data_IF_968364132413
#
_entry.id   IF_968364132413
#
_cell.length_a   1.000
_cell.length_b   1.000
_cell.length_c   1.000
_cell.angle_alpha   90.00
_cell.angle_beta   90.00
_cell.angle_gamma   90.00
#
_symmetry.space_group_name_H-M   'P 1'
#
loop_
_entity.id
_entity.type
_entity.pdbx_description
1 polymer ?
#
# COMPACT_ATOMS: atom_id res chain seq x y z
N UNK A 1 -10.09 15.44 -12.89
CA UNK A 1 -10.90 15.79 -11.85
C UNK A 1 -10.14 15.19 -10.74
N UNK A 2 -10.27 15.89 -9.60
CA UNK A 2 -9.44 15.27 -8.20
C UNK A 2 -10.05 14.01 -7.77
N UNK A 3 -9.51 12.72 -7.82
CA UNK A 3 -9.76 11.65 -7.34
C UNK A 3 -10.28 12.01 -5.49
N UNK A 4 -11.42 11.45 -5.66
CA UNK A 4 -12.01 10.93 -4.36
C UNK A 4 -11.13 10.64 -3.10
N UNK A 5 -10.75 10.44 -1.63
CA UNK A 5 -10.21 9.42 -1.26
C UNK A 5 -10.19 8.05 -1.27
N UNK A 6 -11.99 7.84 -1.65
CA UNK A 6 -12.53 6.41 -1.27
C UNK A 6 -11.92 5.64 -2.92
N UNK A 7 -11.87 6.93 -4.11
CA UNK A 7 -11.30 6.19 -5.33
C UNK A 7 -9.91 6.01 -4.92
N UNK A 8 -9.24 6.61 -4.57
CA UNK A 8 -7.76 6.28 -4.43
C UNK A 8 -7.32 5.25 -3.25
N UNK A 9 -8.22 4.79 -2.36
CA UNK A 9 -8.63 3.40 -1.69
C UNK A 9 -8.80 2.52 -2.63
N UNK A 10 -9.62 2.67 -3.19
CA UNK A 10 -9.66 1.60 -4.19
C UNK A 10 -8.67 1.00 -5.11
N UNK A 11 -7.93 2.35 -5.89
CA UNK A 11 -6.69 2.20 -6.50
C UNK A 11 -5.62 1.56 -6.11
N UNK A 12 -5.47 2.11 -4.34
CA UNK A 12 -4.27 1.53 -3.78
C UNK A 12 -4.37 -0.39 -3.58
N UNK A 13 -5.82 -0.97 -3.41
CA UNK A 13 -6.17 -1.95 -3.92
C UNK A 13 -6.12 -2.63 -4.83
N UNK A 14 -6.42 -2.12 -5.78
CA UNK A 14 -6.32 -2.79 -7.22
C UNK A 14 -4.98 -2.63 -7.30
N UNK A 15 -4.61 -1.68 -7.28
CA UNK A 15 -2.29 -1.72 -7.62
C UNK A 15 -2.23 -2.99 -7.02
N UNK A 16 -2.32 -3.13 -5.87
CA UNK A 16 -1.98 -4.24 -4.81
C UNK A 16 -2.38 -5.78 -5.17
N UNK A 17 -3.52 -5.77 -5.75
CA UNK A 17 -4.17 -6.67 -6.71
C UNK A 17 -3.62 -7.23 -8.10
N UNK A 18 -3.62 -5.91 -8.67
CA UNK A 18 -2.71 -6.45 -10.45
C UNK A 18 -1.30 -6.23 -10.07
N UNK A 19 -0.71 -5.82 -9.04
CA UNK A 19 0.76 -5.65 -9.27
C UNK A 19 1.90 -7.43 -9.42
N UNK A 20 2.85 -7.32 -10.65
CA UNK A 20 3.31 -8.79 -10.51
C UNK A 20 4.18 -8.89 -9.09
N UNK A 21 4.66 -8.29 -8.14
CA UNK A 21 4.95 -8.41 -6.82
C UNK A 21 4.23 -8.37 -6.13
N UNK A 22 3.97 -8.84 -5.01
CA UNK A 22 2.82 -8.86 -3.94
C UNK A 22 3.12 -7.33 -3.29
N UNK A 23 4.48 -7.31 -3.19
CA UNK A 23 5.52 -6.53 -2.10
C UNK A 23 5.32 -4.85 -3.08
N UNK A 24 4.59 -3.73 -2.74
CA UNK A 24 4.76 -2.42 -3.04
C UNK A 24 5.65 -1.51 -2.36
N UNK A 25 6.79 -0.90 -2.94
CA UNK A 25 6.73 0.68 -2.23
C UNK A 25 5.58 1.53 -2.43
N UNK A 26 5.88 2.39 -1.01
CA UNK A 26 4.52 3.38 -1.50
C UNK A 26 4.79 4.20 -2.57
N UNK A 27 5.88 4.60 -3.18
CA UNK A 27 5.71 5.40 -4.45
C UNK A 27 5.39 4.57 -5.36
N UNK A 28 5.22 3.61 -5.61
CA UNK A 28 4.07 2.97 -6.45
C UNK A 28 2.92 3.09 -6.72
N UNK A 29 2.42 3.97 -5.15
CA UNK A 29 1.16 4.59 -5.07
C UNK A 29 1.07 5.73 -5.33
N UNK A 30 1.66 6.32 -5.53
CA UNK A 30 1.83 7.75 -5.92
C UNK A 30 1.48 7.65 -7.64
N UNK A 31 1.81 7.09 -8.24
CA UNK A 31 1.28 6.74 -9.70
C UNK A 31 -0.17 6.38 -9.64
N UNK A 32 -0.70 6.32 -8.67
CA UNK A 32 -2.10 5.88 -8.61
C UNK A 32 -2.85 7.37 -8.50
N UNK A 33 -2.59 8.10 -7.61
CA UNK A 33 -3.09 9.36 -7.65
C UNK A 33 -1.56 10.51 -7.86
N UNK A 34 -1.39 11.13 -8.46
CA UNK A 34 -0.20 12.00 -8.88
C UNK A 34 -0.40 13.66 -8.70
N UNK A 35 -2.19 13.39 -8.57
CA UNK A 35 -2.19 15.31 -8.04
C UNK A 35 -2.78 15.20 -6.82
N UNK A 36 -2.75 13.96 -5.89
CA UNK A 36 -2.65 13.95 -4.39
C UNK A 36 -1.21 14.13 -3.92
N UNK A 37 -0.95 14.30 -2.31
CA UNK A 37 0.61 15.07 -1.83
C UNK A 37 0.68 13.49 -1.77
N UNK A 38 1.66 13.15 -1.76
CA UNK A 38 2.28 12.24 -1.16
C UNK A 38 2.20 11.62 0.61
N UNK A 39 1.96 12.62 1.54
CA UNK A 39 1.32 12.03 2.73
C UNK A 39 0.11 11.99 2.49
N UNK A 40 -1.27 12.46 1.46
CA UNK A 40 -2.22 11.97 1.91
C UNK A 40 -2.13 10.41 1.56
N UNK A 41 -1.47 10.07 0.56
CA UNK A 41 -2.00 8.84 -0.27
C UNK A 41 -1.34 7.98 1.02
N UNK A 42 0.09 8.13 1.83
CA UNK A 42 0.85 7.55 2.99
C UNK A 42 -0.49 7.24 4.09
N UNK A 43 -1.47 8.34 4.53
CA UNK A 43 -1.94 8.69 5.41
C UNK A 43 -2.99 7.86 4.63
N UNK A 44 -4.06 7.46 3.67
CA UNK A 44 -4.54 6.18 3.26
C UNK A 44 -4.53 4.59 3.14
N UNK A 45 -2.97 4.59 2.82
CA UNK A 45 -2.17 3.30 2.96
C UNK A 45 -2.22 2.92 4.17
N UNK A 46 -1.73 3.72 5.22
CA UNK A 46 -1.84 3.44 6.72
C UNK A 46 -3.42 3.20 7.11
N UNK A 47 -4.48 3.81 6.72
CA UNK A 47 -6.01 3.51 6.97
C UNK A 47 -6.26 2.14 6.83
N UNK A 48 -5.92 1.96 5.24
CA UNK A 48 -5.67 0.57 4.70
C UNK A 48 -5.24 -0.37 5.75
N UNK A 49 -3.91 -0.88 6.19
CA UNK A 49 -3.77 -0.90 7.38
C UNK A 49 -4.05 -1.67 8.69
N UNK A 50 -4.70 -0.15 9.51
CA UNK A 50 -5.39 -0.22 10.15
C UNK A 50 -6.77 -1.58 10.15
N UNK A 51 -7.42 -0.88 8.80
CA UNK A 51 -8.75 -1.83 8.49
C UNK A 51 -8.19 -3.45 8.32
N UNK A 52 -6.99 -3.91 8.03
CA UNK A 52 -6.64 -5.21 7.91
C UNK A 52 -6.60 -5.65 6.42
N UNK A 53 -6.80 -4.22 5.49
CA UNK A 53 -6.79 -4.34 3.77
C UNK A 53 -5.41 -4.91 3.19
N UNK A 54 -4.31 -4.25 4.23
CA UNK A 54 -2.81 -4.04 3.55
C UNK A 54 -2.28 -4.44 4.83
N UNK A 55 -0.78 -4.68 4.07
CA UNK A 55 0.43 -4.57 5.51
C UNK A 55 1.25 -3.86 5.06
N UNK A 56 1.65 -3.57 5.85
CA UNK A 56 2.87 -2.46 5.88
C UNK A 56 4.46 -3.38 6.92
N UNK A 57 5.12 -2.77 6.04
CA UNK A 57 6.19 -2.84 6.82
C UNK A 57 7.84 -2.07 6.37
N UNK A 58 9.12 -1.91 7.56
CA UNK A 58 9.91 -0.84 7.18
C UNK A 58 10.72 -1.57 5.89
N UNK A 59 11.38 -1.12 4.97
CA UNK A 59 12.35 -1.91 4.20
C UNK A 59 13.41 -0.76 3.72
N UNK A 60 14.47 -0.87 4.88
CA UNK A 60 15.87 0.38 4.77
C UNK A 60 14.76 1.68 5.10
N UNK A 61 15.46 2.35 3.79
CA UNK A 61 14.98 3.86 4.35
C UNK A 61 13.73 3.76 2.97
N UNK A 62 12.87 3.16 3.22
CA UNK A 62 11.32 3.11 2.59
C UNK A 62 10.61 2.29 3.24
N UNK A 63 9.37 2.20 2.69
CA UNK A 63 8.27 1.59 3.30
C UNK A 63 7.46 1.02 2.18
N UNK A 64 7.21 -0.12 2.41
CA UNK A 64 6.62 -1.47 1.45
C UNK A 64 5.30 -1.64 2.27
N UNK A 65 4.38 -1.92 1.36
CA UNK A 65 2.70 -2.71 1.15
C UNK A 65 2.74 -3.65 0.90
N UNK A 66 1.83 -4.74 1.22
CA UNK A 66 0.81 -5.71 -0.14
C UNK A 66 -0.56 -6.16 0.63
N UNK A 67 -1.13 -6.45 -0.35
CA UNK A 67 -2.24 -7.36 0.21
C UNK A 67 -2.11 -8.83 0.91
N UNK A 68 -2.88 -8.79 2.00
CA UNK A 68 -2.45 -9.89 3.23
C UNK A 68 -2.73 -11.19 2.07
N UNK A 69 -4.01 -11.14 1.52
CA UNK A 69 -3.87 -12.76 0.80
C UNK A 69 -2.66 -12.90 -0.18
N UNK A 70 -2.01 -11.89 -0.94
CA UNK A 70 -1.19 -12.03 -1.62
C UNK A 70 0.06 -12.40 -1.40
N UNK A 71 0.55 -11.88 0.68
CA UNK A 71 1.84 -12.24 0.88
C UNK A 71 1.87 -13.35 1.56
N UNK A 72 1.26 -14.53 1.21
CA UNK A 72 0.53 -15.81 1.90
C UNK A 72 2.08 -16.77 2.27
N UNK A 73 2.71 -16.39 3.11
CA UNK A 73 3.87 -17.79 3.11
C UNK A 73 5.33 -17.58 2.58
N UNK A 74 6.04 -16.32 2.49
CA UNK A 74 7.26 -16.19 2.47
C UNK A 74 8.03 -15.39 2.68
N UNK A 75 8.52 -16.11 4.10
CA UNK A 75 9.52 -15.65 5.18
C UNK A 75 8.96 -14.73 6.29
N UNK A 76 9.17 -15.30 7.17
CA UNK A 76 9.11 -15.49 8.89
C UNK A 76 9.77 -13.92 9.13
N UNK A 77 8.86 -13.87 9.87
CA UNK A 77 8.89 -12.88 11.38
C UNK A 77 9.78 -11.87 11.00
N UNK A 78 9.42 -10.58 10.31
CA UNK A 78 9.88 -9.60 10.78
C UNK A 78 8.51 -8.26 10.28
N UNK A 79 7.74 -8.76 10.35
CA UNK A 79 6.78 -7.60 10.53
C UNK A 79 6.52 -7.05 11.84
N UNK A 80 7.52 -6.13 12.02
CA UNK A 80 7.51 -5.04 13.67
C UNK A 80 6.54 -4.98 13.11
N UNK A 81 5.71 -4.95 14.78
CA UNK A 81 5.77 -4.43 15.78
C UNK A 81 4.79 -2.33 15.65
#
# INVERSE_FOLDING_TARGET
>A
MAMSKEEVEAAIIEKAKKAPKPQLYIKDFYKCAPDMKPRQIKNIANKLVQKGELMFWSSGSTTMYARPDRIKDEEGSEGIN
#
